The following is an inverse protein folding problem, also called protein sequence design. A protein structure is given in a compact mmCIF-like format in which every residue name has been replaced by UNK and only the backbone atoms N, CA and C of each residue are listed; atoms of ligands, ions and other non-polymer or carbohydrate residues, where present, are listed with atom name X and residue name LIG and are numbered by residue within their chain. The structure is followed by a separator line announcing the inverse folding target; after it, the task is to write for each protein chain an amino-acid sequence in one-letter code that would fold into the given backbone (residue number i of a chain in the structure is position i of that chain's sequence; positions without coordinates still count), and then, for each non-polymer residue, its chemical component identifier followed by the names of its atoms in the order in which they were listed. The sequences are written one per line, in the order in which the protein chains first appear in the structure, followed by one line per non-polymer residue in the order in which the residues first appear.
data_IF_002406464214
#
_entry.id   IF_002406464214
#
_cell.length_a   1.000
_cell.length_b   1.000
_cell.length_c   1.000
_cell.angle_alpha   90.00
_cell.angle_beta   90.00
_cell.angle_gamma   90.00
#
_symmetry.space_group_name_H-M   'P 1'
#
loop_
_entity.id
_entity.type
_entity.pdbx_description
1 polymer ?
#
# COMPACT_ATOMS: atom_id res chain seq x y z
N UNK A 1 -27.02 -0.67 14.00
CA UNK A 1 -25.75 -0.60 13.27
C UNK A 1 -24.82 -1.44 14.19
N UNK A 2 -24.82 -2.96 13.19
CA UNK A 2 -23.75 -3.70 13.38
C UNK A 2 -22.36 -2.89 13.20
N UNK A 3 -21.50 -2.79 14.03
CA UNK A 3 -19.96 -2.31 14.41
C UNK A 3 -19.65 -3.47 14.34
N UNK A 4 -18.68 -3.38 12.82
CA UNK A 4 -18.01 -5.02 12.76
C UNK A 4 -16.63 -4.77 13.05
N UNK A 5 -16.61 -5.72 13.81
CA UNK A 5 -14.88 -5.61 14.69
C UNK A 5 -13.71 -5.86 14.25
N UNK A 6 -12.85 -4.89 14.21
CA UNK A 6 -11.61 -4.69 13.80
C UNK A 6 -10.69 -5.55 14.42
N UNK A 7 -10.53 -6.92 13.49
CA UNK A 7 -9.34 -7.83 13.44
C UNK A 7 -8.61 -7.44 13.17
N UNK A 8 -7.15 -7.79 14.29
CA UNK A 8 -5.97 -7.63 13.68
C UNK A 8 -5.62 -8.93 13.17
N UNK A 9 -4.59 -9.22 12.11
CA UNK A 9 -4.53 -10.67 11.72
C UNK A 9 -3.17 -11.10 12.26
N UNK A 10 -2.94 -12.26 12.63
CA UNK A 10 -1.56 -12.47 12.50
C UNK A 10 -0.53 -12.32 11.19
N UNK A 11 0.77 -12.15 11.39
CA UNK A 11 1.40 -12.17 10.55
C UNK A 11 1.30 -13.21 9.37
N UNK A 12 1.01 -14.78 10.41
CA UNK A 12 1.41 -16.21 9.45
C UNK A 12 0.35 -16.33 8.40
N UNK A 13 -1.05 -15.92 9.59
CA UNK A 13 -2.00 -16.81 8.42
C UNK A 13 -3.17 -15.53 8.43
N UNK A 14 -2.33 -13.77 8.24
CA UNK A 14 -2.75 -12.97 7.16
C UNK A 14 -3.08 -13.37 5.90
N UNK A 15 -2.58 -13.42 5.32
CA UNK A 15 -3.22 -13.85 3.97
C UNK A 15 -4.52 -14.53 3.44
N UNK A 16 -4.11 -15.90 4.27
CA UNK A 16 -5.97 -16.49 3.90
C UNK A 16 -7.03 -15.71 4.35
N UNK A 17 -6.35 -15.43 5.66
CA UNK A 17 -7.58 -14.76 6.36
C UNK A 17 -7.99 -13.14 5.70
N UNK A 18 -7.59 -12.57 4.85
CA UNK A 18 -7.50 -11.45 4.04
C UNK A 18 -8.19 -11.85 2.75
N UNK A 19 -7.78 -12.83 2.30
CA UNK A 19 -8.31 -13.30 1.20
C UNK A 19 -9.94 -13.67 1.30
N UNK A 20 -10.14 -14.60 1.87
CA UNK A 20 -11.43 -14.83 2.36
C UNK A 20 -12.45 -13.93 2.83
N UNK A 21 -12.02 -12.81 3.82
CA UNK A 21 -12.65 -11.62 4.10
C UNK A 21 -12.96 -10.51 2.71
N UNK A 22 -12.56 -10.56 2.22
CA UNK A 22 -12.20 -9.91 0.65
C UNK A 22 -13.68 -10.72 -0.19
N UNK A 23 -13.31 -11.83 -0.54
CA UNK A 23 -14.49 -12.46 -0.87
C UNK A 23 -15.34 -12.63 -0.33
N UNK A 24 -15.94 -12.06 0.90
CA UNK A 24 -16.76 -11.91 1.89
C UNK A 24 -17.36 -10.72 1.58
N UNK A 25 -16.64 -9.38 0.67
CA UNK A 25 -16.99 -8.25 0.76
C UNK A 25 -16.88 -7.60 2.27
N UNK A 26 -15.93 -7.87 2.89
CA UNK A 26 -15.17 -7.12 3.73
C UNK A 26 -14.09 -6.50 3.47
N UNK A 27 -14.00 -5.53 4.21
CA UNK A 27 -12.98 -4.17 4.26
C UNK A 27 -11.35 -4.90 5.14
N UNK A 28 -10.29 -5.02 4.14
CA UNK A 28 -9.16 -4.89 4.67
C UNK A 28 -7.90 -4.15 4.56
N UNK A 29 -7.56 -3.69 5.23
CA UNK A 29 -6.94 -2.49 5.47
C UNK A 29 -5.58 -2.77 5.56
N UNK A 30 -4.28 -1.91 4.97
CA UNK A 30 -3.25 -2.14 4.49
C UNK A 30 -2.39 -0.95 4.59
N UNK A 31 -1.15 -1.19 5.26
CA UNK A 31 -0.28 0.15 5.22
C UNK A 31 0.69 -0.04 4.13
N UNK A 32 0.79 0.44 3.14
CA UNK A 32 1.75 0.31 2.12
C UNK A 32 2.93 1.62 1.99
N UNK A 33 3.35 2.34 3.04
CA UNK A 33 4.05 3.12 3.08
C UNK A 33 5.28 2.94 3.55
N UNK A 34 5.56 1.55 4.63
CA UNK A 34 6.54 0.53 4.66
C UNK A 34 7.74 0.25 3.76
N UNK A 35 8.37 0.12 4.09
CA UNK A 35 10.10 -0.54 3.71
C UNK A 35 9.78 -1.75 3.63
N UNK A 36 10.27 -2.39 2.65
CA UNK A 36 10.60 -3.83 2.67
C UNK A 36 11.75 -4.68 1.58
N UNK A 37 11.90 -5.23 1.47
CA UNK A 37 12.98 -6.05 0.80
C UNK A 37 12.61 -6.71 -0.85
N UNK A 38 13.72 -6.59 -0.97
CA UNK A 38 13.22 -7.21 -2.71
C UNK A 38 13.13 -8.73 -2.67
N UNK A 39 12.65 -9.56 -1.35
CA UNK A 39 12.06 -10.66 -1.68
C UNK A 39 10.45 -10.72 -1.27
N UNK A 40 10.06 -9.75 -0.75
CA UNK A 40 8.45 -9.26 -0.40
C UNK A 40 7.66 -8.16 -1.06
N UNK A 41 8.87 -7.44 -1.40
CA UNK A 41 8.01 -6.20 -2.52
C UNK A 41 8.96 -5.81 -3.92
N UNK A 42 8.36 -4.79 -4.57
CA UNK A 42 8.85 -4.48 -5.32
C UNK A 42 9.74 -2.83 -5.27
N UNK A 43 10.82 -2.42 -6.13
CA UNK A 43 10.96 -1.11 -5.71
C UNK A 43 10.63 -0.57 -7.39
N UNK A 44 9.69 0.71 -6.54
CA UNK A 44 9.73 1.77 -7.01
C UNK A 44 9.83 3.14 -6.80
N UNK A 45 9.33 3.86 -7.65
CA UNK A 45 9.93 4.89 -7.44
C UNK A 45 9.50 6.12 -6.49
N UNK A 46 10.04 6.49 -5.40
CA UNK A 46 9.57 7.59 -4.10
C UNK A 46 10.66 8.98 -4.18
N UNK A 47 9.83 10.00 -4.01
CA UNK A 47 10.40 11.23 -4.41
C UNK A 47 11.93 11.18 -5.02
N UNK A 48 12.07 10.36 -6.52
CA UNK A 48 12.92 10.42 -7.54
C UNK A 48 13.87 9.34 -6.79
N UNK A 49 13.59 8.59 -5.91
CA UNK A 49 14.21 7.17 -5.81
C UNK A 49 14.18 5.89 -5.58
N UNK A 50 14.13 5.10 -5.66
CA UNK A 50 13.90 3.65 -5.66
C UNK A 50 13.65 2.75 -3.97
N UNK A 51 12.58 2.68 -3.88
CA UNK A 51 12.03 2.47 -2.58
C UNK A 51 11.80 0.73 -2.49
N UNK A 52 11.72 0.60 -1.83
CA UNK A 52 11.15 -1.37 -1.61
C UNK A 52 9.90 -1.08 -0.74
N UNK A 53 8.73 -1.47 -1.36
CA UNK A 53 7.76 -1.13 -1.62
C UNK A 53 6.83 -2.48 -1.61
N UNK A 54 5.83 -2.53 -0.29
CA UNK A 54 5.18 -3.71 -0.16
C UNK A 54 4.17 -4.08 -1.31
N UNK A 55 3.71 -4.97 -1.39
CA UNK A 55 3.11 -5.58 -2.75
C UNK A 55 1.35 -6.13 -2.07
N UNK A 56 1.18 -6.35 -0.93
CA UNK A 56 -0.09 -7.11 -0.12
C UNK A 56 -1.03 -6.40 -0.62
N UNK A 57 -1.19 -4.76 -1.22
CA UNK A 57 -2.66 -4.94 -1.38
C UNK A 57 -3.00 -4.92 -3.01
N UNK A 58 -2.06 -5.02 -3.82
CA UNK A 58 -1.84 -5.18 -5.33
C UNK A 58 -2.10 -6.96 -5.43
N UNK A 59 -1.29 -7.53 -4.48
CA UNK A 59 -1.64 -9.13 -4.71
C UNK A 59 -3.27 -9.64 -4.27
N UNK A 60 -3.35 -8.85 -3.39
CA UNK A 60 -5.19 -9.40 -2.67
C UNK A 60 -5.93 -8.94 -3.75
N UNK A 61 -6.15 -7.53 -4.49
CA UNK A 61 -6.45 -7.08 -5.58
C UNK A 61 -6.53 -8.34 -6.53
N UNK A 62 -5.70 -8.49 -7.51
CA UNK A 62 -5.23 -9.55 -8.55
C UNK A 62 -5.98 -10.83 -8.12
N UNK A 63 -6.18 -11.18 -6.76
CA UNK A 63 -6.99 -12.48 -6.69
C UNK A 63 -8.22 -12.79 -6.73
N UNK A 64 -8.54 -10.81 -5.95
CA UNK A 64 -10.06 -10.96 -5.64
C UNK A 64 -11.27 -10.20 -5.93
N UNK A 65 -10.00 -9.57 -7.48
CA UNK A 65 -10.96 -8.72 -8.09
C UNK A 65 -11.39 -7.23 -7.40
N UNK A 66 -10.99 -6.88 -6.27
CA UNK A 66 -11.48 -5.82 -5.16
C UNK A 66 -10.76 -4.20 -5.98
N UNK A 67 -11.07 -3.42 -5.53
CA UNK A 67 -10.76 -2.38 -5.50
C UNK A 67 -9.71 -1.63 -4.71
N UNK A 68 -9.01 -0.94 -4.60
CA UNK A 68 -8.09 -0.50 -3.91
C UNK A 68 -8.83 1.29 -3.30
N UNK A 69 -8.87 1.62 -2.26
CA UNK A 69 -9.26 2.84 -1.67
C UNK A 69 -8.02 3.29 -0.71
N UNK A 70 -7.69 4.53 -1.50
CA UNK A 70 -6.39 4.68 -0.26
C UNK A 70 -7.07 5.60 0.62
N UNK A 71 -7.14 6.05 1.62
CA UNK A 71 -7.59 6.70 2.74
C UNK A 71 -6.47 7.26 3.17
N UNK A 72 -6.37 8.45 3.97
CA UNK A 72 -5.64 9.38 4.72
C UNK A 72 -6.02 9.80 5.50
N UNK A 73 -5.19 10.37 6.90
CA UNK A 73 -5.64 11.07 7.79
C UNK A 73 -4.59 11.97 8.47
N UNK A 74 -5.20 13.04 8.61
CA UNK A 74 -4.17 14.42 8.48
C UNK A 74 -4.62 14.85 9.86
N UNK A 75 -4.07 15.81 10.95
CA UNK A 75 -4.22 16.26 11.85
C UNK A 75 -5.25 17.69 11.29
N UNK A 76 -6.27 18.16 12.16
CA UNK A 76 -6.87 19.33 11.44
C UNK A 76 -7.26 19.94 12.97
N UNK A 77 -6.34 20.80 13.54
CA UNK A 77 -6.54 21.39 14.64
C UNK A 77 -5.49 20.74 15.38
N UNK A 78 -5.77 21.11 16.98
CA UNK A 78 -4.95 20.62 18.05
C UNK A 78 -6.00 19.43 18.63
N UNK A 79 -6.84 19.26 18.58
CA UNK A 79 -7.46 17.65 19.42
C UNK A 79 -8.09 16.82 18.33
N UNK A 80 -7.98 17.20 16.77
CA UNK A 80 -9.06 16.43 15.63
C UNK A 80 -8.21 16.27 14.52
N UNK A 81 -8.83 14.89 13.99
CA UNK A 81 -8.09 14.54 12.56
C UNK A 81 -9.10 14.74 11.49
N UNK A 82 -8.80 14.75 10.51
CA UNK A 82 -9.39 14.62 9.40
C UNK A 82 -8.82 13.69 8.49
N UNK A 83 -10.02 13.03 8.11
CA UNK A 83 -9.67 11.47 7.24
C UNK A 83 -10.33 11.71 5.80
N UNK A 84 -9.39 11.58 4.75
CA UNK A 84 -9.48 12.17 3.59
C UNK A 84 -9.57 10.33 2.61
N UNK A 85 -10.56 10.44 2.38
CA UNK A 85 -11.14 9.52 1.00
C UNK A 85 -10.76 9.67 -0.16
N UNK A 86 -9.49 9.30 -1.10
CA UNK A 86 -9.74 9.06 -2.42
C UNK A 86 -10.79 8.65 -3.19
N UNK A 87 -11.11 8.23 -4.36
CA UNK A 87 -11.86 7.94 -5.11
C UNK A 87 -10.99 6.39 -5.60
N UNK A 88 -12.08 5.04 -5.06
CA UNK A 88 -11.27 4.13 -5.50
C UNK A 88 -10.91 3.79 -6.89
N UNK A 89 -10.07 3.00 -6.90
CA UNK A 89 -9.53 2.28 -8.21
C UNK A 89 -9.38 0.68 -8.74
N UNK A 90 -9.70 0.08 -9.89
CA UNK A 90 -9.37 -1.15 -9.89
C UNK A 90 -7.86 -1.01 -10.73
N UNK A 91 -6.96 -2.44 -10.78
CA UNK A 91 -5.54 -2.57 -11.32
C UNK A 91 -5.76 -2.11 -12.45
N UNK A 92 -4.85 -1.96 -12.73
CA UNK A 92 -4.46 -1.62 -14.50
C UNK A 92 -3.79 -3.00 -14.70
N UNK A 93 -4.39 -3.74 -15.62
CA UNK A 93 -3.57 -5.35 -15.84
C UNK A 93 -2.88 -4.80 -17.14
N UNK A 94 -1.45 -5.59 -16.95
CA UNK A 94 -0.52 -5.17 -17.81
C UNK A 94 -0.57 -6.75 -18.40
N UNK A 95 0.54 -6.78 -19.26
CA UNK A 95 0.67 -8.48 -20.67
C UNK A 95 1.23 -9.12 -19.33
N UNK A 96 1.98 -9.16 -18.37
CA UNK A 96 2.65 -10.03 -17.04
C UNK A 96 2.40 -9.44 -16.01
N UNK A 97 2.00 -10.91 -15.24
CA UNK A 97 1.66 -10.68 -13.56
C UNK A 97 2.63 -9.52 -12.62
N UNK A 98 3.70 -9.95 -13.33
CA UNK A 98 5.11 -8.76 -12.25
C UNK A 98 4.80 -7.32 -13.12
N UNK A 99 4.58 -7.03 -13.91
CA UNK A 99 4.30 -6.23 -14.34
C UNK A 99 2.57 -5.05 -14.08
N UNK A 100 2.10 -5.93 -14.10
CA UNK A 100 0.85 -5.72 -13.30
C UNK A 100 1.03 -5.09 -11.90
N UNK A 101 2.06 -6.04 -11.47
CA UNK A 101 2.22 -5.57 -9.83
C UNK A 101 3.16 -4.28 -9.60
N UNK A 102 4.13 -4.28 -11.02
CA UNK A 102 4.78 -3.43 -10.48
C UNK A 102 4.00 -1.93 -10.88
N UNK A 103 3.63 -2.03 -11.93
CA UNK A 103 2.67 -0.59 -12.27
C UNK A 103 1.68 -0.17 -11.52
N UNK A 104 0.99 -1.48 -10.33
CA UNK A 104 -0.12 -0.90 -9.35
C UNK A 104 0.42 -0.37 -8.11
N UNK A 105 1.35 -0.63 -7.93
CA UNK A 105 2.63 -0.43 -6.44
C UNK A 105 2.92 0.98 -6.89
N UNK A 106 3.44 0.92 -7.88
CA UNK A 106 4.21 2.72 -8.34
C UNK A 106 2.62 3.77 -8.52
N UNK A 107 1.64 3.09 -9.16
CA UNK A 107 0.87 4.19 -8.98
C UNK A 107 -0.02 4.07 -7.33
N UNK A 108 -0.16 3.59 -6.41
CA UNK A 108 -0.49 3.61 -5.16
C UNK A 108 0.89 4.83 -4.27
N UNK A 109 1.99 4.21 -4.43
CA UNK A 109 3.24 5.12 -4.26
C UNK A 109 3.29 6.74 -4.68
N UNK A 110 2.60 6.63 -5.65
CA UNK A 110 2.38 7.77 -6.58
C UNK A 110 1.45 8.77 -5.43
N UNK A 111 0.48 8.02 -5.36
CA UNK A 111 -0.67 8.67 -4.16
C UNK A 111 -0.34 8.73 -2.94
N UNK A 112 0.61 8.28 -2.11
CA UNK A 112 1.21 8.31 -1.55
C UNK A 112 1.81 9.31 -1.11
N UNK A 113 2.79 9.32 -2.17
CA UNK A 113 3.76 10.97 -2.35
C UNK A 113 3.05 12.11 -2.56
N UNK A 114 2.13 12.27 -3.55
CA UNK A 114 0.51 13.24 -3.53
C UNK A 114 0.51 14.13 -1.89
N UNK A 115 0.20 13.00 -1.06
CA UNK A 115 -0.39 13.39 0.00
C UNK A 115 1.05 13.77 0.87
N UNK A 116 2.06 12.70 1.03
CA UNK A 116 3.09 13.35 1.91
C UNK A 116 3.83 14.78 1.14
N UNK A 117 3.68 15.06 -0.23
CA UNK A 117 3.83 16.48 -0.22
C UNK A 117 3.31 17.50 -0.41
N UNK A 118 1.49 17.35 0.01
CA UNK A 118 0.78 18.11 0.54
C UNK A 118 0.37 18.52 2.05
N UNK A 119 1.29 17.41 2.78
CA UNK A 119 1.16 17.43 4.32
C UNK A 119 2.16 17.02 4.91
N UNK A 120 3.58 17.54 4.26
CA UNK A 120 4.49 16.83 5.03
C UNK A 120 4.83 16.85 6.24
N UNK A 121 4.35 17.85 7.25
CA UNK A 121 4.77 17.10 8.89
C UNK A 121 3.78 16.17 9.18
N UNK A 122 2.96 15.55 8.36
CA UNK A 122 2.18 14.68 8.37
C UNK A 122 3.10 13.31 8.40
N UNK A 123 4.02 13.09 7.98
CA UNK A 123 5.06 12.06 7.55
C UNK A 123 5.60 11.80 8.43
N UNK A 124 6.12 10.49 8.90
CA UNK A 124 6.92 9.97 10.26
C UNK A 124 8.42 10.11 9.20
N UNK A 125 8.99 11.30 8.71
CA UNK A 125 10.30 11.25 8.35
C UNK A 125 11.48 10.61 8.91
N UNK A 126 11.32 9.85 10.51
CA UNK A 126 12.04 8.82 11.11
C UNK A 126 12.20 7.42 10.38
N UNK A 127 10.88 7.02 9.84
CA UNK A 127 11.38 5.40 9.17
C UNK A 127 12.12 5.63 8.02
N UNK A 128 13.04 4.54 8.35
CA UNK A 128 13.81 4.09 6.88
C UNK A 128 13.45 3.73 5.78
N UNK A 129 12.96 4.26 5.14
CA UNK A 129 11.96 4.22 3.73
C UNK A 129 12.96 3.94 2.78
N UNK A 130 13.99 4.20 2.26
CA UNK A 130 15.01 3.59 1.53
C UNK A 130 16.05 3.05 1.87
N UNK A 131 15.91 2.05 3.36
CA UNK A 131 16.61 1.09 3.86
C UNK A 131 17.03 0.19 2.84
N UNK A 132 16.22 -0.65 1.98
CA UNK A 132 16.20 -1.32 0.91
C UNK A 132 17.07 -0.74 -0.09
N UNK A 133 17.54 -1.41 -0.88
CA UNK A 133 18.45 -1.13 -2.50
C UNK A 133 18.17 -2.22 -2.81
N UNK A 134 18.13 -1.98 -4.43
CA UNK A 134 18.15 -3.06 -5.51
C UNK A 134 18.78 -3.38 -5.30
N UNK A 135 19.35 -4.70 -5.86
CA UNK A 135 20.42 -5.68 -6.28
C UNK A 135 20.86 -5.23 -7.16
N UNK A 136 22.40 -4.61 -7.15
CA UNK A 136 22.82 -4.15 -8.15
C UNK A 136 23.19 -5.31 -9.21
N UNK A 137 23.05 -6.58 -9.07
CA UNK A 137 23.13 -7.29 -10.11
C UNK A 137 22.12 -8.55 -10.27
N UNK A 138 20.44 -7.25 -10.79
CA UNK A 138 19.50 -7.69 -11.52
C UNK A 138 19.47 -7.45 -13.08
N UNK A 139 20.94 -6.72 -13.21
CA UNK A 139 20.88 -6.34 -14.91
C UNK A 139 21.48 -7.21 -15.61
N UNK A 140 21.58 -8.04 -16.50
CA UNK A 140 21.87 -8.91 -17.31
C UNK A 140 20.64 -9.46 -18.02
#
# INVERSE_FOLDING_TARGET
MNFRTILSLPRYTCVKQSLTALRKKAIVAILMDQNTDSRSGVFVDFFGRKAGTPTGAVVFAMHTGSPILPIFTVRDGKDSHKIMIEPHFYLEIKPTEAETLQHNVQRITTIIEKYIRQYPSEWGWMNRRWKSKPDENSSS
#
